data_IF_910295773381
#
_entry.id   IF_910295773381
#
_cell.length_a   1.000
_cell.length_b   1.000
_cell.length_c   1.000
_cell.angle_alpha   90.00
_cell.angle_beta   90.00
_cell.angle_gamma   90.00
#
_symmetry.space_group_name_H-M   'P 1'
#
loop_
_entity.id
_entity.type
_entity.pdbx_description
1 polymer ?
#
# COMPACT_ATOMS: atom_id res chain seq x y z
N UNK A 1 4.77 48.67 -67.85
CA UNK A 1 3.43 48.29 -68.40
C UNK A 1 2.50 48.30 -67.91
N UNK A 2 1.15 49.06 -68.17
CA UNK A 2 -0.64 48.74 -67.72
C UNK A 2 -0.16 49.23 -65.97
N UNK A 3 -1.14 50.54 -66.12
CA UNK A 3 -2.19 51.10 -65.72
C UNK A 3 -2.79 50.64 -64.31
N UNK A 4 -2.95 51.86 -63.14
CA UNK A 4 -3.93 52.90 -63.52
C UNK A 4 -5.56 52.47 -63.66
N UNK A 5 -6.08 53.32 -62.67
CA UNK A 5 -7.86 53.53 -62.80
C UNK A 5 -8.24 52.50 -61.41
N UNK A 6 -8.27 53.65 -60.52
CA UNK A 6 -9.36 54.35 -59.74
C UNK A 6 -10.52 53.73 -59.48
N UNK A 7 -10.40 54.32 -58.31
CA UNK A 7 -11.52 55.13 -57.38
C UNK A 7 -12.65 53.81 -57.04
N UNK A 8 -13.86 54.46 -55.96
CA UNK A 8 -13.97 55.50 -55.22
C UNK A 8 -14.51 54.64 -53.74
N UNK A 9 -14.46 54.98 -52.52
CA UNK A 9 -14.79 56.33 -51.74
C UNK A 9 -14.67 57.06 -50.63
N UNK A 10 -13.47 57.70 -50.64
CA UNK A 10 -13.47 58.80 -49.24
C UNK A 10 -14.15 59.98 -49.37
N UNK A 11 -15.26 60.39 -49.14
CA UNK A 11 -15.90 61.37 -48.83
C UNK A 11 -16.64 61.46 -47.17
N UNK A 12 -16.62 62.43 -46.18
CA UNK A 12 -17.02 63.04 -45.41
C UNK A 12 -16.60 62.25 -44.31
N UNK A 13 -15.96 62.57 -43.18
CA UNK A 13 -15.80 64.60 -42.33
C UNK A 13 -17.27 64.03 -41.41
N UNK A 14 -16.70 64.36 -40.03
CA UNK A 14 -16.15 65.44 -39.34
C UNK A 14 -15.02 64.31 -37.73
N UNK A 15 -14.38 65.74 -37.53
CA UNK A 15 -13.46 66.07 -36.41
C UNK A 15 -13.89 66.59 -34.96
N UNK A 16 -13.32 66.23 -33.95
CA UNK A 16 -13.25 66.99 -33.04
C UNK A 16 -12.95 66.32 -31.80
N UNK A 17 -12.02 66.37 -30.91
CA UNK A 17 -10.90 67.60 -30.36
C UNK A 17 -10.35 66.59 -28.98
N UNK A 18 -9.44 66.60 -28.76
CA UNK A 18 -8.61 65.86 -27.47
C UNK A 18 -8.77 67.15 -26.35
N UNK A 19 -8.31 66.97 -25.12
CA UNK A 19 -7.29 66.27 -24.78
C UNK A 19 -7.16 65.95 -23.60
N UNK A 20 -5.95 65.47 -23.28
CA UNK A 20 -5.05 64.50 -21.98
C UNK A 20 -5.78 64.31 -20.61
N UNK A 21 -5.03 63.28 -20.36
CA UNK A 21 -4.21 62.94 -19.28
C UNK A 21 -3.52 61.72 -18.64
N UNK A 22 -2.29 61.52 -18.70
CA UNK A 22 -1.49 60.06 -18.10
C UNK A 22 -1.27 59.31 -18.26
N UNK A 23 0.02 58.73 -18.64
CA UNK A 23 0.57 57.44 -18.28
C UNK A 23 -0.20 56.61 -17.70
N UNK A 24 -0.19 55.22 -18.54
CA UNK A 24 1.40 54.33 -17.88
C UNK A 24 1.59 52.89 -19.00
N UNK A 25 2.84 52.67 -19.28
CA UNK A 25 3.31 51.24 -19.56
C UNK A 25 2.65 50.06 -18.59
N UNK A 26 2.25 49.58 -19.77
CA UNK A 26 2.34 47.87 -19.66
C UNK A 26 2.53 47.54 -21.06
N UNK A 27 3.10 46.93 -20.95
CA UNK A 27 4.32 45.44 -21.88
C UNK A 27 3.41 44.61 -21.94
N UNK A 28 3.13 43.90 -22.76
CA UNK A 28 2.87 42.73 -23.83
C UNK A 28 2.98 41.35 -22.87
N UNK A 29 2.47 40.36 -22.54
CA UNK A 29 2.84 38.96 -22.21
C UNK A 29 1.42 38.25 -22.65
N UNK A 30 1.80 37.72 -23.64
CA UNK A 30 0.89 36.75 -24.11
C UNK A 30 1.02 35.29 -23.65
N UNK A 31 -0.14 35.22 -23.15
CA UNK A 31 -0.74 33.84 -22.18
C UNK A 31 -0.48 32.28 -23.44
N UNK A 32 0.26 31.71 -23.31
CA UNK A 32 0.52 30.59 -23.86
C UNK A 32 -0.30 29.81 -23.40
N UNK A 33 -1.37 28.99 -24.19
CA UNK A 33 -2.03 27.74 -23.55
C UNK A 33 -1.53 26.85 -22.69
N UNK A 34 -1.73 26.58 -21.57
CA UNK A 34 -1.70 25.55 -20.79
C UNK A 34 -1.76 24.49 -21.33
N UNK A 35 -0.34 23.88 -21.73
CA UNK A 35 -0.19 22.28 -22.18
C UNK A 35 -0.76 21.06 -21.22
N UNK A 36 -2.17 20.64 -21.77
CA UNK A 36 -2.77 19.33 -21.09
C UNK A 36 -1.54 18.23 -21.31
N UNK A 37 -0.14 18.06 -20.82
CA UNK A 37 0.40 17.21 -20.69
C UNK A 37 -0.19 16.47 -19.11
N UNK A 38 -0.45 14.58 -19.09
CA UNK A 38 -1.24 14.14 -18.27
C UNK A 38 -0.50 14.29 -17.02
N UNK A 39 -0.47 14.99 -16.05
CA UNK A 39 0.60 15.24 -14.60
C UNK A 39 1.21 14.17 -14.20
N UNK A 40 0.48 13.09 -14.76
CA UNK A 40 0.77 11.69 -14.44
C UNK A 40 1.86 11.62 -14.53
N UNK A 41 2.48 10.71 -15.47
CA UNK A 41 4.07 10.55 -16.60
C UNK A 41 4.61 11.62 -15.98
N UNK A 42 4.42 13.03 -15.50
CA UNK A 42 5.59 13.82 -15.11
C UNK A 42 5.73 13.34 -14.02
N UNK A 43 4.92 13.13 -13.00
CA UNK A 43 5.19 12.68 -11.45
C UNK A 43 5.78 11.60 -11.64
N UNK A 44 5.34 10.60 -12.11
CA UNK A 44 6.44 9.05 -12.27
C UNK A 44 7.97 8.99 -12.41
N UNK A 45 7.76 10.37 -13.47
CA UNK A 45 9.53 10.37 -13.90
C UNK A 45 10.47 11.48 -12.58
N UNK A 46 9.69 11.88 -12.08
CA UNK A 46 10.14 12.78 -11.01
C UNK A 46 10.35 11.91 -9.75
N UNK A 47 9.25 10.84 -9.82
CA UNK A 47 9.77 10.13 -8.85
C UNK A 47 10.95 8.95 -9.14
N UNK A 48 11.03 8.43 -10.10
CA UNK A 48 11.67 7.57 -10.55
C UNK A 48 13.59 8.68 -10.35
N UNK A 49 13.40 9.48 -11.16
CA UNK A 49 14.25 10.37 -10.59
C UNK A 49 15.19 10.63 -9.22
N UNK A 50 14.05 11.20 -8.76
CA UNK A 50 14.53 11.56 -6.74
C UNK A 50 15.11 9.54 -6.66
N UNK A 51 14.37 8.95 -7.22
CA UNK A 51 14.98 7.70 -6.53
C UNK A 51 16.25 7.27 -6.93
N UNK A 52 16.61 7.78 -8.25
CA UNK A 52 17.90 6.92 -8.61
C UNK A 52 18.92 8.42 -8.11
N UNK A 53 18.88 9.44 -8.08
CA UNK A 53 19.39 10.22 -7.66
C UNK A 53 20.23 10.15 -5.61
N UNK A 54 19.13 9.56 -5.51
CA UNK A 54 18.88 9.38 -3.61
C UNK A 54 19.81 7.95 -3.56
N UNK A 55 19.77 6.67 -4.64
CA UNK A 55 20.62 6.16 -4.62
C UNK A 55 22.08 6.13 -5.67
N UNK A 56 22.48 7.18 -6.04
CA UNK A 56 23.87 7.64 -6.29
C UNK A 56 24.67 6.97 -5.85
N UNK A 57 24.91 7.57 -4.51
CA UNK A 57 25.87 6.99 -3.35
C UNK A 57 26.12 5.66 -3.57
N UNK A 58 25.61 5.01 -3.63
CA UNK A 58 25.18 3.57 -3.24
C UNK A 58 25.99 2.35 -4.82
N UNK A 59 26.20 3.30 -5.98
CA UNK A 59 26.65 2.71 -7.11
C UNK A 59 28.33 2.67 -7.01
N UNK A 60 28.90 3.64 -6.50
CA UNK A 60 30.47 3.15 -5.51
C UNK A 60 30.95 2.73 -4.79
N UNK A 61 30.26 2.34 -4.08
CA UNK A 61 30.30 1.04 -3.16
C UNK A 61 30.30 -0.46 -3.65
N UNK A 62 31.74 -0.28 -3.93
CA UNK A 62 31.74 -2.49 -5.04
C UNK A 62 30.99 -3.39 -4.00
N UNK A 63 30.43 -3.39 -2.95
CA UNK A 63 30.14 -4.32 -2.03
C UNK A 63 28.90 -4.00 -1.63
N UNK A 64 27.99 -3.43 -1.80
CA UNK A 64 26.41 -2.51 -1.53
C UNK A 64 25.79 -3.17 -2.48
N UNK A 65 24.72 -3.98 -2.30
CA UNK A 65 23.39 -4.48 -2.92
C UNK A 65 22.44 -3.90 -2.41
N UNK A 66 21.19 -3.12 -3.03
CA UNK A 66 20.09 -3.13 -2.62
C UNK A 66 18.97 -3.90 -2.13
N UNK A 67 19.02 -4.52 -0.88
CA UNK A 67 17.62 -5.07 -0.55
C UNK A 67 16.25 -4.82 -0.49
N UNK A 68 16.41 -3.55 -0.40
CA UNK A 68 14.73 -3.12 -0.42
C UNK A 68 15.10 -1.64 -0.31
N UNK A 69 13.38 -0.77 -0.52
CA UNK A 69 13.39 0.34 -1.32
C UNK A 69 12.22 1.14 -0.38
N UNK A 70 11.98 1.66 0.32
CA UNK A 70 10.56 2.28 1.00
C UNK A 70 10.41 3.67 0.69
N UNK A 71 9.73 3.96 0.01
CA UNK A 71 9.29 5.71 -0.75
C UNK A 71 8.48 6.16 -0.08
N UNK A 72 8.27 7.16 0.48
CA UNK A 72 7.10 8.13 0.88
C UNK A 72 7.00 9.40 0.14
N UNK A 73 5.70 9.75 -0.05
CA UNK A 73 5.34 10.86 -0.49
C UNK A 73 4.65 11.89 0.44
N UNK A 74 4.79 12.88 0.25
CA UNK A 74 4.07 13.87 1.07
C UNK A 74 2.83 14.54 0.28
N UNK A 75 1.50 14.33 0.77
CA UNK A 75 0.29 14.72 0.15
C UNK A 75 -0.42 15.43 0.96
N UNK A 76 -0.58 16.54 0.28
CA UNK A 76 -1.54 17.77 1.59
C UNK A 76 -2.70 17.59 1.05
N UNK A 77 -2.77 17.42 0.00
CA UNK A 77 -4.46 17.74 -0.57
C UNK A 77 -4.89 16.31 -1.38
N UNK A 78 -5.78 16.38 -1.63
CA UNK A 78 -6.75 15.05 -2.29
C UNK A 78 -6.28 14.52 -3.64
N UNK A 79 -6.34 15.85 -4.19
CA UNK A 79 -5.46 15.74 -5.49
C UNK A 79 -4.30 14.96 -6.01
N UNK A 80 -3.48 15.62 -4.78
CA UNK A 80 -1.90 14.58 -4.39
C UNK A 80 -1.66 13.26 -4.51
N UNK A 81 -2.75 13.18 -3.41
CA UNK A 81 -2.85 11.64 -3.09
C UNK A 81 -3.09 10.81 -4.31
N UNK A 82 -4.37 11.46 -5.40
CA UNK A 82 -4.60 10.47 -6.50
C UNK A 82 -3.52 10.80 -7.88
N UNK A 83 -3.24 11.78 -7.74
CA UNK A 83 -1.54 11.64 -8.83
C UNK A 83 -1.16 11.12 -8.37
N UNK A 84 -0.54 10.60 -7.12
CA UNK A 84 0.47 9.71 -6.32
C UNK A 84 0.50 8.76 -6.39
N UNK A 85 -1.11 8.28 -6.69
CA UNK A 85 -1.70 6.68 -6.01
C UNK A 85 -1.62 6.59 -8.06
N UNK A 86 -2.10 6.90 -9.23
CA UNK A 86 -1.55 6.69 -10.22
C UNK A 86 -0.28 6.24 -10.73
N UNK A 87 0.53 7.48 -9.88
CA UNK A 87 1.92 7.64 -10.68
C UNK A 87 2.35 6.23 -10.25
N UNK A 88 2.33 6.00 -8.73
CA UNK A 88 2.95 4.47 -8.22
C UNK A 88 1.79 3.23 -8.81
N UNK A 89 0.97 3.21 -9.63
CA UNK A 89 0.13 2.24 -9.80
C UNK A 89 -0.45 1.56 -8.26
N UNK A 90 -1.38 2.06 -7.39
CA UNK A 90 -1.60 1.66 -6.37
C UNK A 90 -2.90 1.00 -6.25
N UNK A 91 -3.37 0.83 -7.72
CA UNK A 91 -4.52 -0.37 -8.08
C UNK A 91 -4.04 -1.57 -8.30
N UNK A 92 -2.39 -1.51 -8.91
CA UNK A 92 -1.47 -2.93 -9.23
C UNK A 92 -0.31 -3.02 -8.62
N UNK A 93 -0.24 -3.38 -7.12
CA UNK A 93 0.75 -4.01 -6.67
C UNK A 93 1.56 -4.30 -7.34
N UNK A 94 3.06 -3.77 -7.06
CA UNK A 94 4.16 -4.24 -7.98
C UNK A 94 4.61 -4.03 -9.45
N UNK A 95 3.30 -3.25 -9.87
CA UNK A 95 3.58 -2.88 -11.40
C UNK A 95 4.68 -1.95 -11.70
N UNK A 96 4.74 -1.13 -10.26
CA UNK A 96 5.96 0.14 -10.39
C UNK A 96 7.03 -0.46 -10.23
N UNK A 97 6.87 -1.37 -9.42
CA UNK A 97 8.56 -1.51 -9.26
C UNK A 97 9.29 -2.57 -10.62
N UNK A 98 8.16 -3.49 -11.23
CA UNK A 98 8.94 -4.27 -12.55
C UNK A 98 8.82 -3.59 -13.35
N UNK A 99 7.88 -2.83 -14.12
CA UNK A 99 7.53 -2.08 -15.22
C UNK A 99 8.07 -0.59 -15.44
N UNK A 100 8.13 -0.13 -14.33
CA UNK A 100 9.13 1.39 -14.26
C UNK A 100 10.10 2.37 -13.75
N UNK A 101 10.41 1.21 -12.83
CA UNK A 101 11.59 1.40 -11.30
C UNK A 101 12.94 0.34 -11.88
N UNK A 102 12.70 -1.02 -12.08
CA UNK A 102 14.04 -2.05 -11.90
C UNK A 102 14.85 -1.96 -12.53
N UNK A 103 14.42 -1.90 -14.11
CA UNK A 103 15.62 -1.51 -15.49
C UNK A 103 15.88 -0.50 -15.29
N UNK A 104 15.15 0.88 -14.73
CA UNK A 104 15.99 2.04 -14.55
C UNK A 104 17.10 1.87 -13.43
N UNK A 105 16.99 1.31 -12.68
CA UNK A 105 17.67 1.47 -11.51
C UNK A 105 19.12 0.45 -12.06
N UNK A 106 18.95 -0.75 -12.67
CA UNK A 106 19.69 -1.44 -13.48
C UNK A 106 20.46 -0.57 -14.49
N UNK A 107 19.98 0.27 -15.45
CA UNK A 107 20.53 0.98 -15.86
C UNK A 107 21.39 2.38 -15.50
N UNK A 108 21.43 2.32 -14.29
CA UNK A 108 22.08 3.39 -13.79
C UNK A 108 23.22 2.90 -12.29
N UNK A 109 23.62 1.23 -12.70
CA UNK A 109 24.17 0.61 -12.49
C UNK A 109 23.93 0.26 -10.86
N UNK A 110 22.75 0.55 -10.22
CA UNK A 110 22.34 0.63 -8.87
C UNK A 110 22.17 -1.45 -8.80
N UNK A 111 23.02 -1.86 -7.97
CA UNK A 111 23.14 -3.26 -7.86
C UNK A 111 22.04 -3.47 -6.84
N UNK A 112 21.30 -4.62 -7.01
CA UNK A 112 19.82 -4.85 -6.41
C UNK A 112 19.78 -6.50 -6.24
N UNK A 113 19.40 -6.79 -4.89
CA UNK A 113 19.41 -8.35 -4.40
C UNK A 113 18.44 -8.96 -5.13
N UNK A 114 18.07 -10.41 -5.42
CA UNK A 114 17.72 -10.97 -6.16
C UNK A 114 16.03 -11.05 -6.00
N UNK A 115 15.69 -10.52 -4.62
CA UNK A 115 14.34 -10.75 -3.76
C UNK A 115 14.47 -9.36 -3.06
N UNK A 116 14.66 -8.26 -4.11
CA UNK A 116 14.63 -6.93 -3.29
C UNK A 116 12.91 -6.44 -3.39
N UNK A 117 12.87 -5.58 -2.37
CA UNK A 117 11.47 -5.00 -2.01
C UNK A 117 11.62 -3.41 -2.59
N UNK A 118 10.13 -3.15 -2.84
CA UNK A 118 9.95 -1.44 -3.28
C UNK A 118 8.35 -1.57 -2.86
N UNK A 119 8.63 -0.70 -1.54
CA UNK A 119 7.01 0.06 -0.99
C UNK A 119 6.90 1.48 -1.26
N UNK A 120 6.07 2.10 -0.89
CA UNK A 120 5.57 2.75 -0.69
C UNK A 120 4.54 3.76 0.55
N UNK A 121 4.80 4.63 0.68
CA UNK A 121 3.81 5.22 1.82
C UNK A 121 3.01 6.58 1.40
N UNK A 122 2.17 6.77 1.19
CA UNK A 122 1.74 8.37 1.58
C UNK A 122 1.31 9.07 2.57
N UNK A 123 2.35 9.91 2.98
CA UNK A 123 2.03 10.83 4.36
C UNK A 123 1.43 12.22 4.23
N UNK A 124 0.50 12.74 5.32
CA UNK A 124 -0.06 13.67 4.88
C UNK A 124 0.74 15.12 5.74
N UNK A 125 1.12 14.36 6.96
CA UNK A 125 1.72 15.57 7.77
C UNK A 125 3.57 15.73 7.62
N UNK A 126 3.98 14.64 7.43
CA UNK A 126 5.80 15.03 7.67
C UNK A 126 6.55 13.51 6.99
N UNK A 127 7.02 14.10 6.33
CA UNK A 127 8.53 12.90 6.34
C UNK A 127 8.99 12.26 7.42
N UNK A 128 9.30 11.03 7.25
CA UNK A 128 10.25 10.45 8.59
C UNK A 128 11.58 10.85 8.57
N UNK A 129 12.20 11.50 9.52
CA UNK A 129 13.10 11.81 9.92
C UNK A 129 14.64 11.18 9.60
N UNK A 130 14.21 9.48 9.43
CA UNK A 130 15.29 8.78 9.14
C UNK A 130 15.24 8.52 7.79
N UNK A 131 14.96 9.23 6.96
CA UNK A 131 15.45 8.69 5.13
C UNK A 131 16.11 10.15 4.47
N UNK A 132 16.63 9.37 3.46
CA UNK A 132 17.00 10.83 2.34
C UNK A 132 15.93 11.94 1.75
N UNK A 133 16.07 12.39 2.15
CA UNK A 133 14.63 13.62 1.99
C UNK A 133 15.04 14.50 0.76
N UNK A 134 14.01 14.95 0.04
CA UNK A 134 13.78 15.79 -1.15
C UNK A 134 12.63 16.36 -1.57
N UNK A 135 12.10 17.39 -1.02
CA UNK A 135 11.12 18.49 -1.30
C UNK A 135 10.09 17.20 -0.36
N UNK A 136 8.65 17.11 -1.32
CA UNK A 136 7.91 16.12 -1.20
C UNK A 136 8.01 14.51 -0.82
N UNK A 137 9.42 14.03 -1.22
CA UNK A 137 9.83 12.80 -1.34
C UNK A 137 10.84 12.75 -0.22
N UNK A 138 10.98 11.46 0.10
CA UNK A 138 11.45 10.65 1.08
C UNK A 138 11.81 9.34 0.61
N UNK A 139 12.81 8.50 0.87
CA UNK A 139 13.80 7.39 0.60
C UNK A 139 14.12 6.89 1.58
N UNK A 140 13.89 5.52 1.81
CA UNK A 140 15.02 4.95 3.00
C UNK A 140 15.24 3.83 2.45
N UNK A 141 16.71 3.67 2.29
CA UNK A 141 17.34 2.43 1.64
C UNK A 141 17.65 1.36 2.80
N UNK A 142 17.62 0.14 2.29
CA UNK A 142 17.34 -1.26 3.11
C UNK A 142 18.99 -1.93 2.19
N UNK A 143 20.07 -2.29 2.68
CA UNK A 143 21.62 -2.73 2.26
C UNK A 143 21.49 -4.16 2.70
N UNK A 144 21.78 -4.85 1.40
CA UNK A 144 22.11 -5.93 1.86
C UNK A 144 22.87 -6.73 2.97
N UNK A 145 22.72 -7.36 3.99
CA UNK A 145 23.74 -7.31 4.92
C UNK A 145 23.74 -6.37 6.28
N UNK A 146 22.82 -5.09 5.83
CA UNK A 146 22.02 -4.64 6.74
C UNK A 146 21.05 -5.53 7.66
N UNK A 147 21.34 -5.46 8.77
CA UNK A 147 20.17 -6.48 10.05
C UNK A 147 19.31 -5.14 10.03
N UNK A 148 18.36 -5.04 9.27
CA UNK A 148 17.33 -4.31 9.13
C UNK A 148 17.24 -4.32 10.83
N UNK A 149 17.59 -3.30 11.49
CA UNK A 149 16.94 -3.26 13.16
C UNK A 149 15.72 -3.83 13.23
N UNK A 150 15.32 -4.85 13.74
CA UNK A 150 14.23 -5.51 13.75
C UNK A 150 13.68 -4.73 14.23
N UNK A 151 12.23 -4.14 13.83
CA UNK A 151 10.81 -3.69 14.02
C UNK A 151 10.32 -4.97 13.88
N UNK A 152 10.74 -6.25 14.40
CA UNK A 152 9.85 -7.28 14.95
C UNK A 152 8.22 -6.60 15.29
N UNK A 153 7.24 -5.97 15.05
CA UNK A 153 6.61 -5.38 15.86
C UNK A 153 5.39 -6.40 16.15
N UNK A 154 5.52 -7.19 17.53
CA UNK A 154 4.67 -7.91 18.02
C UNK A 154 3.46 -7.14 17.99
N UNK A 155 2.25 -7.91 17.64
CA UNK A 155 1.07 -7.58 17.49
C UNK A 155 -0.33 -8.40 18.70
N UNK A 156 -1.10 -8.00 18.63
CA UNK A 156 -2.26 -9.12 19.24
C UNK A 156 -3.70 -9.30 18.56
N UNK A 157 -3.90 -10.63 18.60
CA UNK A 157 -5.58 -11.03 18.43
C UNK A 157 -6.02 -10.96 19.35
N UNK A 158 -7.18 -10.13 19.45
CA UNK A 158 -8.02 -10.36 21.02
C UNK A 158 -9.18 -10.74 19.95
N UNK A 159 -10.06 -12.01 20.95
CA UNK A 159 -11.56 -12.69 20.53
C UNK A 159 -12.10 -11.75 21.01
N UNK A 160 -13.39 -11.49 19.93
CA UNK A 160 -14.36 -10.50 20.31
C UNK A 160 -15.71 -11.16 20.19
N UNK A 161 -15.65 -12.78 19.50
CA UNK A 161 -17.21 -13.39 19.26
C UNK A 161 -16.17 -14.58 19.42
N UNK A 162 -16.85 -15.69 20.16
CA UNK A 162 -16.64 -17.23 19.95
C UNK A 162 -15.78 -17.57 21.01
N UNK A 163 -15.66 -18.88 21.56
CA UNK A 163 -14.66 -19.13 22.28
C UNK A 163 -13.81 -19.76 22.12
N UNK A 164 -12.37 -19.03 22.73
CA UNK A 164 -10.83 -19.46 22.13
C UNK A 164 -10.04 -19.93 23.49
N UNK A 165 -9.06 -20.56 23.22
CA UNK A 165 -8.43 -21.13 24.70
C UNK A 165 -7.75 -20.13 25.28
N UNK A 166 -7.36 -18.88 24.47
CA UNK A 166 -7.45 -17.51 25.35
C UNK A 166 -8.24 -16.03 24.65
N UNK A 167 -8.09 -15.26 24.99
CA UNK A 167 -8.94 -13.75 25.29
C UNK A 167 -7.97 -13.11 23.85
N UNK A 168 -6.84 -13.01 24.39
CA UNK A 168 -6.07 -12.37 23.53
C UNK A 168 -4.55 -13.22 22.84
N UNK A 169 -4.24 -13.38 22.09
CA UNK A 169 -2.90 -14.25 21.20
C UNK A 169 -1.98 -13.43 20.90
N UNK A 170 -0.63 -13.20 21.62
CA UNK A 170 0.43 -12.71 20.85
C UNK A 170 0.91 -13.52 19.84
N UNK A 171 1.03 -11.87 18.98
CA UNK A 171 1.74 -12.62 17.46
C UNK A 171 3.25 -12.18 17.65
N UNK A 172 4.43 -12.91 17.93
CA UNK A 172 5.53 -12.65 18.40
C UNK A 172 6.18 -12.88 17.35
N UNK A 173 6.73 -12.10 16.33
CA UNK A 173 7.88 -12.37 15.33
C UNK A 173 9.16 -12.69 15.76
N UNK A 174 9.81 -12.96 16.49
CA UNK A 174 11.11 -12.90 17.57
C UNK A 174 10.63 -14.94 17.99
N UNK A 175 9.43 -15.21 17.60
CA UNK A 175 9.21 -16.70 18.24
C UNK A 175 8.87 -17.82 17.11
N UNK A 176 8.03 -16.82 16.56
CA UNK A 176 7.49 -17.70 15.27
C UNK A 176 6.78 -16.83 13.87
N UNK A 177 6.75 -16.94 12.92
CA UNK A 177 6.50 -16.51 11.44
C UNK A 177 4.99 -16.36 11.17
N UNK A 178 4.58 -17.76 11.45
CA UNK A 178 3.29 -18.33 11.31
C UNK A 178 2.72 -18.85 11.99
N UNK A 179 1.46 -18.42 12.37
CA UNK A 179 0.27 -18.51 13.54
C UNK A 179 -0.89 -19.24 12.88
N UNK A 180 -1.21 -20.35 12.66
CA UNK A 180 -2.54 -21.17 12.47
C UNK A 180 -3.77 -21.01 12.90
N UNK A 181 -4.42 -20.68 12.23
CA UNK A 181 -6.19 -20.20 12.82
C UNK A 181 -7.04 -21.53 13.18
N UNK A 182 -7.43 -22.10 13.60
CA UNK A 182 -8.58 -22.95 13.37
C UNK A 182 -9.12 -23.81 14.51
N UNK A 183 -10.39 -24.39 14.72
CA UNK A 183 -11.06 -25.16 15.41
C UNK A 183 -10.32 -26.62 15.78
N UNK A 184 -10.09 -26.85 17.62
CA UNK A 184 -9.57 -27.82 17.93
C UNK A 184 -7.91 -27.23 17.50
N UNK A 185 -6.83 -27.90 19.08
CA UNK A 185 -5.87 -27.72 19.06
C UNK A 185 -4.49 -28.26 17.98
N UNK A 186 -5.30 -29.49 17.90
CA UNK A 186 -5.06 -30.67 16.97
C UNK A 186 -5.24 -31.26 16.42
N UNK A 187 -6.65 -30.97 15.62
CA UNK A 187 -7.30 -31.89 14.94
C UNK A 187 -6.76 -32.45 13.89
N UNK A 188 -7.17 -34.17 13.32
CA UNK A 188 -7.67 -34.50 12.52
C UNK A 188 -8.05 -33.86 11.21
N UNK A 189 -7.65 -33.54 10.20
CA UNK A 189 -7.92 -32.71 9.07
C UNK A 189 -8.57 -34.68 8.23
N UNK A 190 -9.30 -34.04 6.60
CA UNK A 190 -9.88 -35.32 6.27
C UNK A 190 -8.83 -36.04 5.64
N UNK A 191 -7.23 -35.43 5.18
CA UNK A 191 -6.82 -36.02 4.65
C UNK A 191 -5.92 -36.68 5.25
N UNK A 192 -6.40 -37.09 6.85
CA UNK A 192 -5.31 -37.78 7.84
C UNK A 192 -4.12 -37.09 8.29
N UNK A 193 -4.07 -35.58 8.04
CA UNK A 193 -2.99 -34.83 8.74
C UNK A 193 -3.34 -34.59 9.75
N UNK A 194 -2.62 -34.63 10.83
CA UNK A 194 -2.94 -33.81 11.57
C UNK A 194 -2.17 -31.95 11.91
N UNK A 195 -3.15 -31.24 11.94
CA UNK A 195 -3.21 -29.73 11.86
C UNK A 195 -2.60 -29.32 13.47
N UNK A 196 -1.84 -28.54 13.37
CA UNK A 196 -1.72 -28.13 14.55
C UNK A 196 -2.32 -26.49 14.63
N UNK A 197 -2.69 -25.69 15.69
CA UNK A 197 -3.59 -24.31 15.22
C UNK A 197 -2.88 -23.71 16.89
N UNK A 198 -2.58 -22.60 16.52
CA UNK A 198 -1.83 -21.39 17.52
C UNK A 198 -2.68 -20.74 17.97
N UNK A 199 -3.93 -20.58 17.11
CA UNK A 199 -5.11 -19.77 17.63
C UNK A 199 -6.23 -20.59 17.84
N UNK A 200 -6.62 -21.02 18.99
CA UNK A 200 -7.62 -21.90 18.82
C UNK A 200 -8.72 -21.60 19.33
N UNK A 201 -9.73 -21.88 18.46
CA UNK A 201 -11.58 -21.88 18.75
C UNK A 201 -11.89 -23.56 19.51
N UNK A 202 -12.58 -23.34 20.86
CA UNK A 202 -13.04 -24.69 21.21
C UNK A 202 -13.48 -25.37 20.20
N UNK A 203 -13.26 -26.89 20.27
CA UNK A 203 -14.96 -27.40 19.89
C UNK A 203 -15.88 -28.00 20.45
N UNK A 204 -16.87 -28.08 19.56
CA UNK A 204 -17.89 -29.27 20.96
C UNK A 204 -17.64 -30.03 21.56
N UNK A 205 -17.67 -30.39 22.88
CA UNK A 205 -17.02 -31.60 23.88
C UNK A 205 -16.19 -31.33 24.11
N UNK A 206 -15.15 -30.50 24.15
CA UNK A 206 -13.51 -30.47 24.58
C UNK A 206 -13.78 -29.70 25.82
N UNK A 207 -13.29 -29.69 26.78
CA UNK A 207 -13.19 -29.21 28.08
C UNK A 207 -13.32 -28.07 28.39
N UNK A 208 -14.00 -27.47 28.59
CA UNK A 208 -14.19 -26.08 28.78
C UNK A 208 -15.16 -25.21 27.81
N UNK A 209 -15.65 -25.84 27.01
CA UNK A 209 -16.62 -25.65 25.26
C UNK A 209 -17.63 -25.04 26.30
N UNK A 210 -18.53 -23.87 25.90
CA UNK A 210 -19.77 -23.37 26.87
C UNK A 210 -20.64 -23.69 25.62
N UNK A 211 -21.79 -23.97 25.41
CA UNK A 211 -22.60 -23.85 23.93
C UNK A 211 -22.79 -23.02 23.27
N UNK A 212 -23.23 -21.60 24.52
CA UNK A 212 -23.61 -20.45 24.03
C UNK A 212 -22.48 -19.41 23.86
N UNK A 213 -21.14 -19.16 24.10
CA UNK A 213 -20.35 -18.72 23.74
C UNK A 213 -19.45 -19.33 22.75
N UNK A 214 -19.88 -20.36 22.90
CA UNK A 214 -18.49 -21.36 21.62
C UNK A 214 -19.84 -21.87 20.54
N UNK A 215 -21.06 -21.10 20.27
CA UNK A 215 -22.09 -21.59 19.02
C UNK A 215 -21.42 -21.12 18.30
N UNK A 216 -20.25 -19.79 17.73
CA UNK A 216 -20.00 -19.24 16.59
C UNK A 216 -18.79 -20.17 16.20
N UNK A 217 -18.23 -20.76 17.24
CA UNK A 217 -17.17 -22.19 16.70
C UNK A 217 -17.19 -23.17 15.71
N UNK A 218 -18.51 -23.31 15.47
CA UNK A 218 -19.61 -24.19 14.97
C UNK A 218 -19.11 -24.08 13.49
N UNK A 219 -18.81 -22.66 13.19
CA UNK A 219 -18.60 -22.39 11.74
C UNK A 219 -16.97 -22.16 11.82
N UNK A 220 -16.18 -22.49 12.56
CA UNK A 220 -14.96 -22.40 12.47
C UNK A 220 -14.53 -23.44 11.68
N UNK A 221 -13.53 -23.90 10.54
CA UNK A 221 -12.73 -25.23 10.34
C UNK A 221 -11.95 -25.11 11.38
N UNK A 222 -11.62 -26.69 11.00
CA UNK A 222 -10.25 -27.39 12.03
C UNK A 222 -8.67 -26.97 11.06
N UNK A 223 -8.67 -26.27 10.01
CA UNK A 223 -7.67 -25.33 9.16
C UNK A 223 -8.51 -24.03 8.43
N UNK A 224 -8.98 -23.27 9.20
CA UNK A 224 -9.79 -22.18 9.07
C UNK A 224 -8.46 -21.06 7.88
N UNK A 225 -7.93 -21.06 8.59
CA UNK A 225 -7.08 -19.52 8.37
C UNK A 225 -5.54 -19.76 9.10
N UNK A 226 -4.23 -18.80 8.51
CA UNK A 226 -3.12 -18.67 8.82
C UNK A 226 -2.72 -17.74 8.67
N UNK A 227 -2.04 -16.50 9.57
CA UNK A 227 -0.89 -15.32 9.35
C UNK A 227 0.38 -15.92 9.12
N UNK A 228 0.71 -14.79 8.17
CA UNK A 228 2.12 -14.85 7.92
C UNK A 228 2.76 -13.33 8.74
N UNK A 229 3.86 -12.92 9.22
CA UNK A 229 4.95 -11.92 9.50
C UNK A 229 5.39 -12.21 8.87
N UNK A 230 5.67 -10.87 7.67
CA UNK A 230 6.56 -10.91 6.49
C UNK A 230 7.84 -9.58 7.11
N UNK A 231 9.01 -10.56 7.57
CA UNK A 231 9.86 -9.62 7.80
C UNK A 231 10.78 -8.42 6.80
N UNK A 232 10.04 -8.64 5.52
CA UNK A 232 10.97 -7.86 4.57
C UNK A 232 9.86 -6.49 4.68
N UNK A 233 8.45 -6.35 4.85
CA UNK A 233 7.67 -5.60 4.61
C UNK A 233 7.09 -4.92 6.73
N UNK A 234 7.38 -5.59 7.47
CA UNK A 234 7.01 -5.59 8.42
C UNK A 234 5.72 -5.51 8.74
N UNK A 235 4.67 -6.41 8.16
CA UNK A 235 3.46 -6.53 8.43
C UNK A 235 3.08 -7.81 8.31
N UNK A 236 1.72 -8.24 9.18
CA UNK A 236 0.77 -9.40 9.49
C UNK A 236 0.03 -9.75 8.24
N UNK A 237 0.13 -10.77 7.25
CA UNK A 237 -0.47 -11.47 6.51
C UNK A 237 -1.40 -12.43 6.60
N UNK A 238 -2.70 -11.71 6.71
CA UNK A 238 -4.15 -13.34 6.70
C UNK A 238 -4.00 -13.77 5.65
N UNK A 239 -4.27 -15.19 4.98
CA UNK A 239 -4.53 -16.17 4.66
C UNK A 239 -5.67 -17.06 4.67
N UNK A 240 -6.53 -17.24 3.94
CA UNK A 240 -7.57 -18.53 3.52
C UNK A 240 -6.87 -19.67 3.77
N UNK A 241 -7.10 -20.70 4.69
CA UNK A 241 -6.65 -21.92 4.54
C UNK A 241 -7.62 -22.54 3.96
N UNK A 242 -7.47 -24.28 3.54
CA UNK A 242 -8.66 -24.72 2.70
C UNK A 242 -9.95 -24.93 3.14
N UNK A 243 -9.98 -25.16 4.88
CA UNK A 243 -11.22 -24.72 5.31
C UNK A 243 -12.02 -23.22 6.12
N UNK A 244 -10.93 -22.30 5.17
CA UNK A 244 -11.76 -20.93 5.35
C UNK A 244 -12.14 -20.48 4.24
N UNK A 245 -11.65 -21.29 2.80
CA UNK A 245 -12.06 -21.27 1.26
C UNK A 245 -14.04 -21.06 1.41
N UNK A 246 -14.26 -20.51 0.39
CA UNK A 246 -15.63 -20.73 -0.32
C UNK A 246 -16.37 -21.87 -0.19
N UNK A 247 -15.41 -22.54 -0.97
CA UNK A 247 -16.02 -24.18 -0.97
C UNK A 247 -16.45 -25.06 -0.14
N UNK A 248 -15.60 -24.61 1.37
CA UNK A 248 -15.40 -25.31 3.15
C UNK A 248 -16.92 -24.96 3.31
N UNK A 249 -17.53 -23.67 2.52
CA UNK A 249 -19.57 -22.71 3.72
C UNK A 249 -18.70 -21.83 4.43
N UNK A 250 -17.23 -22.16 4.91
CA UNK A 250 -17.13 -21.54 6.33
C UNK A 250 -15.87 -20.43 5.91
N UNK A 251 -16.25 -18.95 5.41
CA UNK A 251 -15.79 -17.72 4.63
C UNK A 251 -15.01 -17.40 5.81
N UNK A 252 -13.86 -16.68 4.83
CA UNK A 252 -13.40 -15.51 5.91
C UNK A 252 -13.78 -14.02 4.88
N UNK A 253 -14.27 -13.28 5.85
CA UNK A 253 -13.96 -11.51 5.81
C UNK A 253 -13.58 -11.15 6.84
N UNK A 254 -12.76 -9.79 6.15
CA UNK A 254 -12.26 -8.80 6.82
C UNK A 254 -12.96 -7.39 7.03
N UNK A 255 -13.64 -7.21 8.09
CA UNK A 255 -13.51 -5.46 8.17
C UNK A 255 -12.62 -4.78 8.56
N UNK A 256 -12.53 -3.79 7.49
CA UNK A 256 -11.41 -3.02 7.88
C UNK A 256 -11.75 -1.66 8.52
N UNK A 257 -10.51 -1.31 9.52
CA UNK A 257 -10.77 -0.28 10.29
C UNK A 257 -11.68 1.13 9.20
N UNK A 258 -11.75 1.13 8.02
CA UNK A 258 -12.01 2.45 7.08
C UNK A 258 -13.54 1.72 7.02
N UNK A 259 -14.06 0.47 7.60
CA UNK A 259 -15.40 -0.12 7.38
C UNK A 259 -15.85 -0.94 6.25
N UNK A 260 -15.08 -1.59 5.10
CA UNK A 260 -14.93 -1.87 4.33
C UNK A 260 -14.96 -3.22 4.32
N UNK A 261 -15.50 -4.16 3.75
CA UNK A 261 -15.47 -5.45 4.01
C UNK A 261 -14.76 -5.61 2.64
N UNK A 262 -13.87 -7.09 3.08
CA UNK A 262 -12.75 -7.52 1.89
C UNK A 262 -13.21 -9.18 2.39
N UNK A 263 -13.60 -10.12 1.31
CA UNK A 263 -13.25 -11.30 1.03
C UNK A 263 -12.27 -12.29 1.03
N UNK A 264 -11.50 -13.26 1.60
CA UNK A 264 -10.85 -14.09 1.65
C UNK A 264 -10.84 -15.07 0.64
N UNK A 265 -11.62 -15.25 -0.60
CA UNK A 265 -11.92 -16.29 -1.16
C UNK A 265 -11.14 -17.34 -1.85
N UNK A 266 -9.69 -16.67 -2.32
CA UNK A 266 -8.69 -17.58 -2.81
C UNK A 266 -7.44 -17.79 -2.20
N UNK A 267 -6.97 -19.12 -2.02
CA UNK A 267 -5.57 -19.47 -1.73
C UNK A 267 -4.82 -19.13 -2.24
N UNK A 268 -3.66 -18.89 -1.45
CA UNK A 268 -2.25 -17.51 -1.81
C UNK A 268 -2.66 -16.42 -1.84
N UNK A 269 -3.93 -15.92 -1.85
CA UNK A 269 -4.08 -14.45 -1.69
C UNK A 269 -4.37 -13.94 -0.60
N UNK A 270 -3.35 -13.24 0.23
CA UNK A 270 -3.28 -12.42 1.42
C UNK A 270 -3.92 -11.24 1.53
N UNK A 271 -4.60 -10.67 2.80
CA UNK A 271 -5.02 -9.46 3.15
C UNK A 271 -3.67 -9.16 4.13
N UNK A 272 -3.77 -7.78 3.76
CA UNK A 272 -2.41 -6.93 4.87
C UNK A 272 -3.71 -6.20 6.11
N UNK A 273 -3.05 -7.06 7.46
CA UNK A 273 -4.05 -6.60 8.41
C UNK A 273 -3.56 -5.40 8.80
N UNK A 274 -4.30 -4.45 9.60
CA UNK A 274 -4.00 -3.32 10.28
C UNK A 274 -4.63 -3.02 11.47
N UNK A 275 -4.01 -2.18 12.40
CA UNK A 275 -4.67 -1.78 13.83
C UNK A 275 -5.82 -1.62 13.16
N UNK A 276 -6.89 -2.21 14.40
CA UNK A 276 -8.55 -2.53 14.50
C UNK A 276 -9.10 -3.13 13.58
N UNK A 277 -8.07 -3.83 12.36
CA UNK A 277 -9.39 -4.91 11.24
C UNK A 277 -9.93 -5.44 12.15
N UNK A 278 -11.26 -6.63 11.83
CA UNK A 278 -12.12 -7.46 12.14
C UNK A 278 -12.23 -8.74 11.43
N UNK A 279 -11.46 -9.77 11.78
CA UNK A 279 -11.44 -10.80 11.34
C UNK A 279 -12.53 -12.09 11.49
N UNK A 280 -13.40 -11.87 10.48
CA UNK A 280 -14.45 -12.67 10.91
C UNK A 280 -14.21 -14.46 9.80
N UNK A 281 -14.69 -15.36 10.57
CA UNK A 281 -14.31 -16.66 10.38
C UNK A 281 -15.54 -16.88 10.62
N UNK A 282 -15.85 -18.06 9.44
CA UNK A 282 -16.80 -18.93 9.07
C UNK A 282 -18.09 -17.81 9.50
N UNK A 283 -18.68 -16.71 9.49
CA UNK A 283 -19.34 -15.84 9.56
C UNK A 283 -19.70 -15.72 11.17
N UNK A 284 -19.11 -15.97 12.23
CA UNK A 284 -20.20 -15.97 13.48
C UNK A 284 -18.60 -15.68 14.62
N UNK A 285 -17.79 -16.22 14.39
CA UNK A 285 -16.28 -15.74 15.17
C UNK A 285 -15.14 -14.74 14.69
N UNK A 286 -15.32 -13.76 15.48
CA UNK A 286 -14.93 -12.50 15.30
C UNK A 286 -13.56 -12.19 16.09
N UNK A 287 -12.55 -11.90 15.28
CA UNK A 287 -11.18 -11.69 16.10
C UNK A 287 -10.86 -10.10 15.62
N UNK A 288 -10.01 -9.40 16.60
CA UNK A 288 -9.54 -8.51 16.23
C UNK A 288 -8.05 -8.08 16.18
N UNK A 289 -7.20 -7.67 15.37
CA UNK A 289 -6.15 -7.18 15.35
C UNK A 289 -5.82 -5.73 15.83
N UNK A 290 -5.23 -6.27 16.70
CA UNK A 290 -4.38 -4.71 17.12
C UNK A 290 -2.85 -4.56 17.06
N UNK A 291 -1.87 -3.90 16.77
CA UNK A 291 -0.48 -3.71 16.31
C UNK A 291 0.27 -3.41 17.84
N UNK A 292 0.90 -3.91 18.10
CA UNK A 292 1.66 -3.10 19.13
C UNK A 292 2.52 -1.90 18.91
#
# INVERSE_FOLDING_TARGET
MKNLINKLKKSFGLTEESPDTDQAVSSTKEESPDSFIPATPVKRDAIIKFIIQALKPYVDEKSMSVAGLRFYILCTSHEQEEAAGIALYTDKPGMFKTEHLERKLLNHFIQLEQDWFFEYQIVKDQLPENCIQQGSFGLKVTRAGEHIVEKYAAACLQVLVGQAEQFEYVLDPHTQLRFNIGRSKSPQLSSGKIQLNDIVFLAAGEPGFDEIAGRANLHVSRNHAYIIYDPKVDKYLLYPDKGGLPDSGNKIKVHTADDKVKWLNMYGIAHHLQEGDQIELGGEAILRFKKG
#
